data_IF_506033815146
#
_entry.id   IF_506033815146
#
_cell.length_a   1.000
_cell.length_b   1.000
_cell.length_c   1.000
_cell.angle_alpha   90.00
_cell.angle_beta   90.00
_cell.angle_gamma   90.00
#
_symmetry.space_group_name_H-M   'P 1'
#
loop_
_entity.id
_entity.type
_entity.pdbx_description
1 polymer ?
#
# COMPACT_ATOMS: atom_id res chain seq x y z
N UNK A 1 -77.97 -11.03 42.72
CA UNK A 1 -77.10 -11.09 44.09
C UNK A 1 -75.89 -11.13 43.41
N UNK A 2 -75.05 -9.85 43.67
CA UNK A 2 -74.46 -9.21 44.96
C UNK A 2 -73.38 -9.93 44.62
N UNK A 3 -72.16 -8.68 44.36
CA UNK A 3 -70.57 -8.84 44.57
C UNK A 3 -70.52 -8.65 46.01
N UNK A 4 -69.26 -9.18 46.53
CA UNK A 4 -68.51 -7.67 47.25
C UNK A 4 -67.29 -8.18 46.76
N UNK A 5 -66.16 -7.32 46.28
CA UNK A 5 -65.57 -6.33 47.51
C UNK A 5 -63.58 -6.66 47.69
N UNK A 6 -63.18 -5.83 47.84
CA UNK A 6 -61.22 -6.09 47.86
C UNK A 6 -61.07 -6.41 48.55
N UNK A 7 -59.34 -6.68 48.39
CA UNK A 7 -57.85 -6.21 49.32
C UNK A 7 -56.70 -6.39 48.70
N UNK A 8 -56.42 -5.26 48.43
CA UNK A 8 -54.55 -5.12 48.07
C UNK A 8 -53.90 -5.89 49.09
N UNK A 9 -52.32 -6.13 47.78
CA UNK A 9 -51.32 -5.90 48.26
C UNK A 9 -50.70 -5.17 47.24
N UNK A 10 -49.73 -4.11 47.41
CA UNK A 10 -48.48 -3.65 46.89
C UNK A 10 -47.03 -4.65 47.05
N UNK A 11 -46.76 -4.60 45.97
CA UNK A 11 -44.93 -5.38 46.06
C UNK A 11 -44.43 -4.28 44.50
N UNK A 12 -43.18 -3.55 44.63
CA UNK A 12 -42.71 -2.64 44.18
C UNK A 12 -41.80 -3.43 43.14
N UNK A 13 -41.37 -3.08 42.14
CA UNK A 13 -39.59 -2.47 41.51
C UNK A 13 -39.35 -3.54 40.25
N UNK A 14 -38.94 -3.10 39.33
CA UNK A 14 -38.21 -2.23 39.29
C UNK A 14 -38.57 -1.89 37.45
N UNK A 15 -38.07 -0.30 37.25
CA UNK A 15 -37.89 -0.18 35.47
C UNK A 15 -36.83 -0.57 35.01
N UNK A 16 -37.44 -1.16 33.87
CA UNK A 16 -36.41 -1.68 32.66
C UNK A 16 -35.54 -0.50 32.08
N UNK A 17 -34.73 -0.52 32.15
CA UNK A 17 -33.33 0.70 31.77
C UNK A 17 -33.56 0.34 30.04
N UNK A 18 -33.80 1.12 28.80
CA UNK A 18 -33.09 0.90 27.50
C UNK A 18 -31.58 1.05 27.81
N UNK A 19 -31.23 -0.27 27.84
CA UNK A 19 -29.87 -0.25 26.81
C UNK A 19 -29.70 -0.20 25.69
N UNK A 20 -29.21 0.92 25.27
CA UNK A 20 -28.48 1.20 23.78
C UNK A 20 -27.24 0.63 23.54
N UNK A 21 -27.35 -0.67 23.31
CA UNK A 21 -25.94 -1.81 22.97
C UNK A 21 -25.05 -0.25 21.76
N UNK A 22 -24.12 -0.05 21.95
CA UNK A 22 -23.10 0.61 21.13
C UNK A 22 -23.57 -0.35 19.95
N UNK A 23 -24.00 0.36 18.50
CA UNK A 23 -23.37 0.35 17.32
C UNK A 23 -22.11 -0.89 17.08
N UNK A 24 -21.95 -2.52 16.92
CA UNK A 24 -21.13 -3.06 16.67
C UNK A 24 -20.73 -2.51 15.55
N UNK A 25 -19.26 -2.24 14.95
CA UNK A 25 -18.71 -1.97 14.15
C UNK A 25 -18.65 -2.93 12.96
N UNK A 26 -19.80 -2.22 11.86
CA UNK A 26 -19.68 -3.02 10.51
C UNK A 26 -18.77 -3.16 10.21
N UNK A 27 -18.02 -5.03 9.61
CA UNK A 27 -17.35 -5.45 9.54
C UNK A 27 -17.18 -5.10 8.25
N UNK A 28 -16.78 -3.86 7.18
CA UNK A 28 -16.66 -4.10 5.91
C UNK A 28 -15.90 -5.08 5.29
N UNK A 29 -16.82 -6.23 4.18
CA UNK A 29 -16.70 -7.56 3.90
C UNK A 29 -15.59 -7.30 2.92
N UNK A 30 -15.12 -6.04 2.67
CA UNK A 30 -13.77 -6.37 2.11
C UNK A 30 -13.08 -4.88 2.27
N UNK A 31 -12.19 -5.09 3.36
CA UNK A 31 -11.34 -3.96 3.65
C UNK A 31 -10.64 -3.47 2.38
N UNK A 32 -10.35 -2.06 2.35
CA UNK A 32 -10.16 -1.27 1.34
C UNK A 32 -8.54 -1.56 1.65
N UNK A 33 -7.42 -2.72 0.94
CA UNK A 33 -6.06 -3.06 1.41
C UNK A 33 -4.96 -2.55 0.26
N UNK A 34 -3.88 -2.41 0.51
CA UNK A 34 -2.68 -2.17 0.12
C UNK A 34 -2.64 -3.64 -1.19
N UNK A 35 -2.40 -3.89 -2.24
CA UNK A 35 -1.87 -5.14 -2.84
C UNK A 35 -1.37 -4.80 -4.15
N UNK A 36 -0.40 -5.61 -4.82
CA UNK A 36 0.26 -5.60 -5.89
C UNK A 36 0.38 -7.25 -6.19
N UNK A 37 -0.72 -8.41 -6.88
CA UNK A 37 -0.51 -9.40 -6.99
C UNK A 37 -0.65 -9.41 -8.34
N UNK A 38 0.24 -10.51 -9.15
CA UNK A 38 -0.45 -11.03 -10.43
C UNK A 38 0.07 -12.55 -10.51
N UNK A 39 -0.37 -12.93 -11.96
CA UNK A 39 -0.19 -14.41 -12.38
C UNK A 39 0.87 -14.33 -13.36
N UNK A 40 2.01 -15.00 -13.87
CA UNK A 40 2.83 -15.24 -14.75
C UNK A 40 2.92 -16.66 -14.74
N UNK A 41 2.84 -17.03 -16.17
CA UNK A 41 3.13 -18.15 -16.93
C UNK A 41 4.62 -18.63 -17.26
N UNK A 42 5.60 -19.31 -17.63
CA UNK A 42 6.32 -19.58 -18.16
C UNK A 42 7.37 -20.84 -17.05
N UNK A 43 8.28 -21.08 -17.46
CA UNK A 43 9.09 -22.01 -17.19
C UNK A 43 10.11 -21.02 -16.55
N UNK A 44 10.61 -21.71 -15.01
CA UNK A 44 11.28 -20.81 -14.12
C UNK A 44 12.88 -21.89 -14.60
N UNK A 45 13.83 -20.83 -15.19
CA UNK A 45 14.98 -21.19 -15.36
C UNK A 45 16.03 -21.21 -13.63
N UNK A 46 17.05 -21.81 -13.67
CA UNK A 46 18.46 -21.63 -12.40
C UNK A 46 19.39 -21.08 -13.51
N UNK A 47 20.47 -20.02 -13.02
CA UNK A 47 21.12 -19.78 -13.47
C UNK A 47 22.45 -20.56 -12.52
N UNK A 48 23.60 -20.37 -12.93
CA UNK A 48 25.03 -20.53 -12.54
C UNK A 48 25.28 -20.60 -10.83
N UNK A 49 24.56 -18.66 -10.68
CA UNK A 49 25.07 -18.90 -9.45
C UNK A 49 23.55 -19.48 -8.44
N UNK A 50 22.78 -20.51 -9.01
CA UNK A 50 21.93 -21.49 -8.57
C UNK A 50 20.50 -20.07 -8.07
N UNK A 51 20.29 -18.90 -8.61
CA UNK A 51 19.42 -18.22 -8.75
C UNK A 51 17.96 -18.55 -9.45
N UNK A 52 17.10 -18.15 -8.93
CA UNK A 52 15.82 -18.62 -9.90
C UNK A 52 15.66 -17.52 -10.65
N UNK A 53 15.32 -17.64 -11.93
CA UNK A 53 15.09 -17.31 -13.04
C UNK A 53 13.76 -17.19 -14.19
N UNK A 54 12.74 -15.81 -14.53
CA UNK A 54 12.03 -16.27 -15.23
C UNK A 54 12.27 -15.66 -16.76
N UNK A 55 12.24 -16.30 -17.54
CA UNK A 55 12.28 -15.40 -19.37
C UNK A 55 10.68 -15.11 -19.84
N UNK A 56 10.78 -14.07 -19.65
CA UNK A 56 9.56 -13.01 -19.99
C UNK A 56 9.80 -11.80 -20.96
N UNK A 57 8.89 -11.73 -22.27
CA UNK A 57 9.84 -11.15 -23.72
C UNK A 57 10.91 -10.63 -23.92
N UNK A 58 11.93 -12.26 -24.23
CA UNK A 58 13.08 -11.84 -23.94
C UNK A 58 14.05 -11.65 -22.94
N UNK A 59 13.58 -11.12 -21.81
CA UNK A 59 14.28 -10.90 -20.51
C UNK A 59 14.05 -11.68 -19.59
N UNK A 60 15.15 -11.62 -18.43
CA UNK A 60 15.18 -12.37 -17.32
C UNK A 60 14.86 -11.81 -16.02
N UNK A 61 13.97 -12.39 -15.42
CA UNK A 61 13.21 -11.65 -14.38
C UNK A 61 14.36 -12.67 -13.18
N UNK A 62 14.00 -12.34 -11.66
CA UNK A 62 14.67 -12.56 -10.80
C UNK A 62 13.01 -13.31 -9.91
N UNK A 63 13.58 -14.33 -9.76
CA UNK A 63 12.11 -15.07 -8.79
C UNK A 63 12.98 -15.15 -7.25
N UNK A 64 11.93 -14.50 -6.36
CA UNK A 64 12.54 -14.94 -5.03
C UNK A 64 11.59 -15.70 -4.08
N UNK A 65 12.20 -16.87 -3.75
CA UNK A 65 10.97 -18.02 -2.87
C UNK A 65 11.04 -17.68 -1.53
N UNK A 66 10.08 -17.59 -0.48
CA UNK A 66 9.92 -17.30 0.70
C UNK A 66 11.14 -18.59 1.53
N UNK A 67 11.81 -18.58 2.60
CA UNK A 67 12.45 -19.05 2.94
C UNK A 67 11.81 -20.71 3.41
N UNK A 68 10.38 -20.21 3.82
CA UNK A 68 9.11 -21.40 4.61
C UNK A 68 8.94 -22.78 3.60
N UNK A 69 8.82 -21.67 2.41
CA UNK A 69 8.37 -22.44 0.78
C UNK A 69 10.03 -23.37 -0.06
N UNK A 70 10.91 -22.73 0.43
CA UNK A 70 11.81 -23.06 -0.58
C UNK A 70 12.41 -24.58 -0.91
N UNK A 71 12.70 -25.18 0.42
CA UNK A 71 12.19 -26.71 -0.03
C UNK A 71 11.52 -27.29 -1.02
N UNK A 72 9.92 -26.87 -0.52
CA UNK A 72 8.91 -26.95 -1.57
C UNK A 72 9.28 -27.19 -3.14
N UNK A 73 9.79 -25.58 -3.12
CA UNK A 73 10.15 -25.02 -4.38
C UNK A 73 11.43 -25.99 -5.30
N UNK A 74 12.37 -26.23 -4.37
CA UNK A 74 13.55 -27.35 -4.91
C UNK A 74 13.00 -28.58 -5.31
N UNK A 75 12.21 -29.17 -5.09
CA UNK A 75 11.39 -30.52 -4.96
C UNK A 75 10.62 -30.20 -6.39
N UNK A 76 9.95 -29.10 -6.51
CA UNK A 76 8.93 -29.31 -7.41
C UNK A 76 9.90 -29.14 -8.61
N UNK A 77 11.33 -28.12 -8.35
CA UNK A 77 12.04 -27.98 -9.84
C UNK A 77 13.02 -29.10 -9.86
N UNK A 78 12.96 -29.97 -9.26
CA UNK A 78 13.81 -30.76 -9.35
C UNK A 78 12.70 -32.76 -9.79
N UNK A 79 11.63 -32.40 -9.76
CA UNK A 79 10.97 -33.41 -10.33
C UNK A 79 10.69 -33.08 -11.52
N UNK A 80 10.50 -31.66 -11.51
CA UNK A 80 9.73 -31.13 -13.45
C UNK A 80 10.46 -30.10 -13.62
N UNK A 81 11.39 -29.78 -13.90
CA UNK A 81 12.45 -29.03 -14.25
C UNK A 81 12.25 -28.32 -15.79
N UNK A 82 11.60 -28.78 -16.42
CA UNK A 82 11.24 -28.42 -17.80
C UNK A 82 9.93 -27.78 -17.87
N UNK A 83 8.86 -28.26 -16.92
CA UNK A 83 7.84 -27.76 -16.71
C UNK A 83 7.42 -26.12 -16.80
N UNK A 84 6.69 -25.89 -17.51
CA UNK A 84 6.16 -24.38 -17.67
C UNK A 84 4.97 -24.42 -16.16
N UNK A 85 4.89 -23.19 -15.63
CA UNK A 85 4.14 -22.95 -14.30
C UNK A 85 3.61 -21.73 -14.52
N UNK A 86 2.04 -21.97 -13.65
CA UNK A 86 1.29 -20.70 -13.52
C UNK A 86 2.61 -20.36 -12.12
N UNK A 87 2.54 -19.12 -11.72
CA UNK A 87 3.03 -18.24 -10.66
C UNK A 87 2.42 -17.12 -10.03
N UNK A 88 2.17 -17.54 -8.76
CA UNK A 88 1.15 -16.53 -8.57
C UNK A 88 2.25 -15.58 -7.86
N UNK A 89 2.74 -13.95 -7.76
CA UNK A 89 3.91 -13.19 -7.34
C UNK A 89 3.41 -12.04 -7.23
N UNK A 90 3.90 -11.34 -5.83
CA UNK A 90 4.62 -10.22 -5.93
C UNK A 90 5.57 -9.62 -6.89
N UNK A 91 5.08 -8.67 -7.31
CA UNK A 91 6.23 -7.66 -7.79
C UNK A 91 7.05 -6.90 -7.36
N UNK A 92 7.96 -7.00 -7.28
CA UNK A 92 9.12 -6.27 -6.18
C UNK A 92 10.05 -5.09 -7.27
N UNK A 93 10.69 -3.87 -7.12
CA UNK A 93 11.19 -3.19 -7.92
C UNK A 93 12.32 -2.39 -7.16
N UNK A 94 13.64 -2.38 -7.46
CA UNK A 94 14.39 -1.78 -7.43
C UNK A 94 14.67 -0.21 -7.91
N UNK A 95 14.20 0.90 -7.06
CA UNK A 95 14.78 2.14 -7.98
C UNK A 95 15.91 2.72 -7.74
N UNK A 96 16.77 2.82 -8.68
CA UNK A 96 18.06 3.32 -8.19
C UNK A 96 17.82 5.01 -9.43
N UNK A 97 18.02 6.10 -8.82
CA UNK A 97 18.06 7.17 -9.42
C UNK A 97 18.79 6.98 -10.83
N UNK A 98 18.27 6.95 -12.04
CA UNK A 98 18.91 7.88 -13.48
C UNK A 98 19.39 6.66 -13.90
N UNK A 99 18.89 5.31 -13.66
CA UNK A 99 19.05 4.07 -13.79
C UNK A 99 17.08 3.55 -14.28
N UNK A 100 17.32 2.41 -15.32
CA UNK A 100 16.17 1.89 -15.31
C UNK A 100 15.61 0.96 -14.33
N UNK A 101 14.03 1.00 -13.80
CA UNK A 101 13.61 0.12 -13.13
C UNK A 101 14.23 -1.03 -12.49
N UNK A 102 14.59 -1.98 -11.76
CA UNK A 102 15.20 -3.21 -11.93
C UNK A 102 13.70 -4.29 -11.42
N UNK A 103 12.81 -5.10 -12.07
CA UNK A 103 11.94 -5.93 -11.89
C UNK A 103 12.30 -7.42 -11.35
N UNK A 104 11.70 -7.55 -10.11
CA UNK A 104 11.94 -8.80 -9.66
C UNK A 104 10.48 -9.52 -8.86
N UNK A 105 10.52 -10.87 -9.21
CA UNK A 105 9.06 -11.31 -8.52
C UNK A 105 9.25 -12.43 -7.28
N UNK A 106 8.46 -11.86 -6.03
CA UNK A 106 8.56 -12.86 -5.23
C UNK A 106 7.66 -14.01 -5.30
N UNK A 107 7.46 -14.65 -5.42
CA UNK A 107 6.87 -16.20 -5.86
C UNK A 107 5.58 -16.18 -4.36
N UNK A 108 4.45 -16.43 -4.48
CA UNK A 108 3.37 -16.57 -3.54
C UNK A 108 2.81 -17.78 -3.98
N UNK A 109 2.46 -18.35 -4.81
CA UNK A 109 2.55 -19.99 -5.16
C UNK A 109 2.71 -19.88 -6.54
N UNK A 110 2.81 -21.87 -6.70
CA UNK A 110 2.88 -21.99 -8.37
C UNK A 110 2.31 -23.07 -8.55
N UNK A 111 1.14 -23.42 -9.36
CA UNK A 111 0.38 -24.37 -9.85
C UNK A 111 0.71 -24.74 -11.52
N UNK A 112 0.45 -25.84 -11.96
CA UNK A 112 0.22 -26.35 -13.02
C UNK A 112 -0.69 -26.10 -14.20
N UNK A 113 -1.45 -25.80 -13.61
CA UNK A 113 -2.97 -25.16 -14.32
C UNK A 113 -3.22 -23.42 -13.64
N UNK A 114 -3.85 -22.74 -14.30
CA UNK A 114 -3.95 -21.45 -13.77
C UNK A 114 -5.48 -21.55 -13.04
N UNK A 115 -5.36 -21.87 -11.13
CA UNK A 115 -6.30 -21.43 -10.43
C UNK A 115 -7.10 -20.02 -10.34
N UNK A 116 -6.25 -19.23 -11.01
CA UNK A 116 -6.91 -17.56 -10.35
C UNK A 116 -7.47 -16.94 -12.16
N UNK A 117 -8.42 -16.43 -11.54
CA UNK A 117 -9.41 -15.52 -12.65
C UNK A 117 -8.27 -14.32 -13.28
N UNK A 118 -7.14 -13.77 -13.22
CA UNK A 118 -6.23 -13.26 -13.34
C UNK A 118 -5.57 -13.65 -15.04
N UNK A 119 -5.69 -13.74 -16.23
CA UNK A 119 -5.32 -14.07 -16.83
C UNK A 119 -3.31 -13.93 -16.53
N UNK A 120 -2.43 -14.62 -17.08
CA UNK A 120 -1.10 -14.44 -17.28
C UNK A 120 -0.58 -12.98 -17.74
N UNK A 121 0.40 -12.18 -16.87
CA UNK A 121 0.96 -10.95 -17.26
C UNK A 121 -0.26 -9.78 -16.82
N UNK A 122 -1.19 -10.17 -15.77
CA UNK A 122 -2.22 -9.24 -15.53
C UNK A 122 -1.58 -9.47 -13.90
N UNK A 123 -1.75 -7.84 -13.59
CA UNK A 123 -1.51 -7.48 -12.15
C UNK A 123 -3.00 -6.97 -11.55
N UNK A 124 -3.24 -7.56 -10.16
CA UNK A 124 -4.33 -6.69 -9.37
C UNK A 124 -3.51 -5.56 -8.38
N UNK A 125 -3.58 -4.21 -9.32
CA UNK A 125 -2.91 -3.12 -7.98
C UNK A 125 -3.92 -2.27 -7.53
N UNK A 126 -3.56 -2.12 -5.64
CA UNK A 126 -4.67 -1.66 -4.99
C UNK A 126 -3.41 -0.28 -4.45
N UNK A 127 -3.48 0.78 -4.77
CA UNK A 127 -2.41 1.55 -4.39
C UNK A 127 -2.82 3.16 -4.42
N UNK A 128 -1.48 3.78 -3.94
CA UNK A 128 -1.45 5.42 -4.00
C UNK A 128 -1.17 5.73 -5.79
N UNK A 129 -1.46 6.45 -6.63
CA UNK A 129 -1.41 7.37 -7.58
C UNK A 129 -0.44 8.20 -7.48
N UNK A 130 1.09 8.18 -7.84
CA UNK A 130 2.25 9.40 -7.61
C UNK A 130 3.23 9.24 -8.21
N UNK A 131 4.21 10.71 -8.20
CA UNK A 131 5.25 10.24 -8.72
C UNK A 131 6.42 10.57 -7.40
N UNK A 132 7.53 9.63 -8.02
CA UNK A 132 8.36 9.61 -6.77
C UNK A 132 9.67 10.28 -7.53
N UNK A 133 10.54 10.55 -6.75
CA UNK A 133 11.96 11.19 -7.12
C UNK A 133 12.59 10.37 -7.93
N UNK A 134 13.03 9.45 -7.79
CA UNK A 134 13.80 7.91 -8.22
C UNK A 134 13.27 7.96 -9.64
N UNK A 135 12.13 7.73 -10.40
CA UNK A 135 11.68 7.45 -11.36
C UNK A 135 10.84 8.79 -11.96
N UNK A 136 10.63 8.63 -13.40
CA UNK A 136 10.38 10.08 -14.30
C UNK A 136 9.01 9.17 -14.04
N UNK A 137 8.90 8.22 -14.73
CA UNK A 137 6.93 7.65 -14.97
C UNK A 137 6.52 7.83 -13.92
N UNK A 138 5.27 7.76 -13.67
CA UNK A 138 4.76 7.76 -12.67
C UNK A 138 4.55 6.28 -11.94
N UNK A 139 4.40 6.05 -10.65
CA UNK A 139 3.83 4.78 -10.19
C UNK A 139 2.99 4.87 -9.28
N UNK A 140 1.77 3.23 -9.41
CA UNK A 140 1.49 3.03 -7.97
C UNK A 140 2.06 2.33 -6.61
N UNK A 141 2.19 3.17 -5.67
CA UNK A 141 2.95 2.50 -4.54
C UNK A 141 2.10 1.93 -3.92
N UNK A 142 2.25 0.84 -3.37
CA UNK A 142 1.82 -0.10 -2.81
C UNK A 142 2.69 -0.60 -1.13
N UNK A 143 1.74 0.14 -0.70
CA UNK A 143 2.48 -0.32 1.40
C UNK A 143 2.11 -1.20 1.97
N UNK A 144 2.52 -1.50 3.11
CA UNK A 144 2.33 -2.51 4.08
C UNK A 144 0.75 -1.96 4.72
N UNK A 145 -0.10 -2.86 4.30
CA UNK A 145 -1.17 -2.73 5.45
C UNK A 145 -1.03 -2.64 7.10
N UNK A 146 -2.10 -2.23 7.70
CA UNK A 146 -1.83 -2.40 8.93
C UNK A 146 -1.65 -3.54 9.86
N UNK A 147 -2.75 -4.23 9.69
CA UNK A 147 -2.65 -5.30 10.27
C UNK A 147 -1.54 -6.39 9.65
N UNK A 148 -0.64 -6.23 8.66
CA UNK A 148 0.52 -7.60 8.09
C UNK A 148 1.36 -7.55 9.42
N UNK A 149 1.74 -8.86 9.54
CA UNK A 149 2.77 -9.29 10.91
C UNK A 149 3.72 -9.22 9.49
N UNK A 150 5.21 -8.99 10.41
CA UNK A 150 6.73 -9.07 9.52
C UNK A 150 7.65 -9.03 10.28
N UNK A 151 8.65 -10.31 10.70
CA UNK A 151 8.78 -10.63 11.15
C UNK A 151 10.16 -9.46 11.73
N UNK A 152 10.70 -8.47 10.31
CA UNK A 152 12.35 -8.19 10.30
C UNK A 152 12.01 -6.74 10.58
N UNK A 153 10.38 -6.15 10.82
CA UNK A 153 10.40 -4.72 11.03
C UNK A 153 10.46 -3.81 10.11
N UNK A 154 11.37 -4.08 9.38
CA UNK A 154 11.83 -3.13 8.33
C UNK A 154 11.00 -3.25 6.82
N UNK A 155 10.06 -2.27 6.38
CA UNK A 155 8.93 -2.26 5.27
C UNK A 155 9.94 -1.12 4.30
N UNK A 156 10.00 -1.53 3.39
CA UNK A 156 10.08 -0.23 2.37
C UNK A 156 8.25 -0.69 0.86
N UNK A 157 7.75 0.74 0.78
CA UNK A 157 6.77 0.51 -0.39
C UNK A 157 7.28 0.19 -1.39
N UNK A 158 6.61 -0.94 -1.94
CA UNK A 158 6.68 -0.97 -3.65
C UNK A 158 6.05 -0.31 -4.30
N UNK A 159 7.02 0.35 -5.04
CA UNK A 159 6.75 1.30 -6.07
C UNK A 159 6.69 0.82 -7.52
N UNK A 160 5.46 0.84 -8.38
CA UNK A 160 5.86 0.27 -9.48
C UNK A 160 5.22 0.84 -10.38
N UNK A 161 6.24 1.30 -11.37
CA UNK A 161 6.33 1.96 -12.81
C UNK A 161 4.74 1.36 -13.74
N UNK A 162 3.69 2.69 -13.50
CA UNK A 162 2.68 2.36 -14.32
C UNK A 162 2.57 3.52 -15.58
N UNK A 163 2.41 2.86 -16.74
CA UNK A 163 1.62 3.73 -18.27
C UNK A 163 0.40 3.54 -17.96
N UNK A 164 -0.39 4.65 -17.18
CA UNK A 164 -1.54 5.07 -17.41
C UNK A 164 -2.12 6.56 -17.97
N UNK A 165 -2.87 6.71 -18.89
CA UNK A 165 -3.36 8.04 -19.11
C UNK A 165 -4.83 8.12 -18.40
N UNK A 166 -5.20 8.62 -17.47
CA UNK A 166 -6.78 8.83 -17.13
C UNK A 166 -7.32 10.25 -17.14
N UNK A 167 -8.52 10.25 -17.92
CA UNK A 167 -8.85 11.60 -18.59
C UNK A 167 -9.94 12.26 -17.39
N UNK A 168 -9.80 11.64 -16.15
CA UNK A 168 -10.91 11.94 -14.95
C UNK A 168 -9.72 12.97 -14.22
N UNK A 169 -10.52 13.70 -13.07
CA UNK A 169 -9.14 14.42 -11.96
C UNK A 169 -8.13 13.52 -11.69
N UNK A 170 -8.00 11.99 -11.66
CA UNK A 170 -7.14 11.67 -10.93
C UNK A 170 -5.57 11.30 -11.29
N UNK A 171 -5.13 12.95 -11.11
CA UNK A 171 -3.71 12.94 -11.80
C UNK A 171 -2.71 12.13 -10.71
N UNK A 172 -1.92 11.59 -11.25
CA UNK A 172 -0.94 11.37 -10.13
C UNK A 172 -0.43 12.08 -9.04
N UNK A 173 -0.65 11.96 -7.68
CA UNK A 173 0.10 13.08 -6.99
C UNK A 173 1.47 13.41 -6.92
N UNK A 174 2.09 14.56 -6.65
CA UNK A 174 3.26 14.70 -6.87
C UNK A 174 3.64 15.75 -5.55
N UNK A 175 4.46 15.48 -4.96
CA UNK A 175 4.95 16.38 -3.29
C UNK A 175 5.69 17.27 -4.14
N UNK A 176 5.59 18.09 -3.66
CA UNK A 176 5.82 19.73 -3.65
C UNK A 176 6.55 20.12 -2.46
N UNK A 177 7.89 20.18 -1.32
CA UNK A 177 8.14 20.51 -0.40
C UNK A 177 7.78 22.09 -0.32
N UNK A 178 7.57 22.87 -1.65
CA UNK A 178 7.31 24.23 -1.28
C UNK A 178 6.06 24.55 -0.93
N UNK A 179 5.17 23.73 -0.84
CA UNK A 179 4.13 24.10 -0.60
C UNK A 179 3.26 23.51 0.98
N UNK A 180 2.63 24.42 1.18
CA UNK A 180 1.23 23.99 2.60
C UNK A 180 1.16 22.67 2.39
N UNK A 181 0.49 21.88 3.67
CA UNK A 181 -0.14 20.70 3.09
C UNK A 181 -1.25 20.48 3.14
N UNK A 182 -1.73 21.47 3.33
CA UNK A 182 -3.08 21.82 3.24
C UNK A 182 -3.38 22.03 1.44
N UNK A 183 -2.43 22.96 0.86
CA UNK A 183 -2.68 23.27 -0.50
C UNK A 183 -2.14 22.02 -1.53
N UNK A 184 -1.43 20.97 -1.07
CA UNK A 184 -0.90 19.97 -1.92
C UNK A 184 -2.08 19.38 -2.79
N UNK A 185 -1.89 18.85 -3.83
CA UNK A 185 -3.19 17.77 -4.33
C UNK A 185 -3.31 16.92 -3.60
N UNK A 186 -5.18 16.51 -4.03
CA UNK A 186 -5.25 15.51 -3.33
C UNK A 186 -4.76 13.70 -3.67
N UNK A 187 -4.22 13.25 -2.81
CA UNK A 187 -3.73 12.03 -3.16
C UNK A 187 -4.68 10.79 -3.48
N UNK A 188 -4.66 10.41 -4.37
CA UNK A 188 -5.55 8.98 -4.84
C UNK A 188 -4.96 7.89 -4.94
N UNK A 189 -6.42 6.56 -4.39
CA UNK A 189 -6.15 5.53 -4.42
C UNK A 189 -6.68 4.62 -5.77
N UNK A 190 -5.92 4.26 -6.10
CA UNK A 190 -6.50 3.48 -7.61
C UNK A 190 -6.38 1.83 -7.19
N UNK A 191 -7.58 0.93 -8.19
CA UNK A 191 -7.80 0.00 -7.70
C UNK A 191 -7.68 -0.46 -8.99
N UNK A 192 -7.15 -1.41 -9.62
CA UNK A 192 -7.25 -1.49 -11.01
C UNK A 192 -6.50 -2.92 -11.66
N UNK A 193 -6.24 -3.64 -12.91
CA UNK A 193 -5.58 -4.48 -13.27
C UNK A 193 -4.86 -3.76 -14.60
N UNK A 194 -3.46 -4.36 -14.08
CA UNK A 194 -2.56 -3.68 -14.93
C UNK A 194 -1.48 -4.81 -15.55
N UNK A 195 -1.28 -4.74 -17.06
CA UNK A 195 -0.88 -5.76 -18.36
C UNK A 195 0.81 -5.03 -17.47
N UNK A 196 1.71 -6.61 -17.56
CA UNK A 196 2.83 -6.66 -17.50
C UNK A 196 3.63 -6.22 -18.85
N UNK A 197 4.94 -4.95 -19.11
CA UNK A 197 5.27 -4.70 -20.32
C UNK A 197 6.70 -4.92 -20.25
N UNK A 198 7.24 -6.56 -20.53
CA UNK A 198 8.35 -6.66 -19.94
C UNK A 198 9.41 -5.46 -20.96
N UNK A 199 9.30 -5.26 -22.18
CA UNK A 199 10.16 -4.67 -23.47
C UNK A 199 10.26 -3.08 -22.11
N UNK A 200 9.23 -2.57 -21.83
CA UNK A 200 9.62 -1.07 -21.15
C UNK A 200 9.80 -1.72 -19.35
N UNK A 201 9.63 -2.67 -18.69
CA UNK A 201 10.27 -2.79 -17.53
C UNK A 201 8.85 -1.95 -16.68
N UNK A 202 7.97 -2.11 -16.71
CA UNK A 202 6.03 -1.07 -16.36
C UNK A 202 5.36 -2.03 -16.57
N UNK A 203 4.15 -1.37 -15.87
CA UNK A 203 2.53 -2.10 -16.41
C UNK A 203 1.94 -1.13 -17.10
N UNK A 204 0.99 -1.29 -17.95
CA UNK A 204 0.52 -0.98 -18.45
C UNK A 204 -0.92 -0.75 -18.37
N UNK A 205 -1.97 0.53 -18.09
CA UNK A 205 -3.37 0.20 -17.46
C UNK A 205 -4.11 -0.45 -18.13
N UNK A 206 -5.02 -1.36 -17.65
CA UNK A 206 -5.80 -2.06 -18.61
C UNK A 206 -7.21 -1.83 -18.33
N UNK A 207 -8.06 -2.19 -17.00
CA UNK A 207 -9.23 -1.71 -16.21
C UNK A 207 -9.23 -1.49 -14.65
N UNK A 208 -9.97 -0.64 -14.50
CA UNK A 208 -10.42 -0.17 -13.51
C UNK A 208 -11.19 -1.36 -12.60
N UNK A 209 -11.01 -1.63 -11.28
CA UNK A 209 -11.98 -2.66 -10.20
C UNK A 209 -12.43 -1.50 -9.95
N UNK A 210 -12.55 -0.29 -9.55
CA UNK A 210 -13.23 0.65 -8.62
C UNK A 210 -13.07 1.59 -9.22
N UNK A 211 -13.58 3.06 -8.70
CA UNK A 211 -13.29 4.28 -8.67
C UNK A 211 -12.22 4.64 -8.24
N UNK A 212 -11.40 5.95 -8.73
CA UNK A 212 -10.00 6.38 -7.75
C UNK A 212 -10.78 6.58 -6.87
N UNK A 213 -10.65 6.96 -5.49
CA UNK A 213 -10.78 7.32 -3.95
C UNK A 213 -9.47 7.99 -3.40
N UNK A 214 -10.16 9.31 -2.88
CA UNK A 214 -9.68 9.65 -2.14
C UNK A 214 -9.08 9.32 -0.68
N UNK A 215 -9.95 8.34 0.07
CA UNK A 215 -9.86 7.44 1.23
C UNK A 215 -9.04 6.24 0.84
N UNK A 216 -7.49 6.56 1.54
CA UNK A 216 -6.42 5.59 1.63
C UNK A 216 -6.50 4.66 2.75
N UNK A 217 -6.31 3.29 2.66
CA UNK A 217 -6.52 2.38 3.60
C UNK A 217 -4.94 2.36 4.50
N UNK A 218 -5.22 2.54 5.58
CA UNK A 218 -4.68 2.49 7.37
C UNK A 218 -2.92 1.55 6.54
N UNK A 219 -2.08 1.96 6.73
CA UNK A 219 -0.60 1.84 6.29
C UNK A 219 0.21 1.83 7.43
N UNK A 220 1.36 0.88 7.54
CA UNK A 220 2.38 0.66 8.60
C UNK A 220 3.71 1.92 7.40
N UNK A 221 3.90 3.48 8.07
CA UNK A 221 4.82 3.92 7.53
C UNK A 221 6.07 3.54 7.44
N UNK A 222 6.78 3.68 6.13
CA UNK A 222 7.82 2.78 5.90
C UNK A 222 9.15 3.55 6.67
N UNK A 223 10.03 2.53 7.38
CA UNK A 223 11.43 2.84 8.26
C UNK A 223 12.22 3.70 7.50
N UNK A 224 12.05 5.17 7.08
CA UNK A 224 13.80 5.55 6.38
C UNK A 224 14.38 5.08 7.40
N UNK A 225 15.61 3.95 6.29
CA UNK A 225 16.94 4.49 6.93
C UNK A 225 17.76 5.62 7.16
N UNK A 226 17.26 5.97 8.16
CA UNK A 226 18.46 7.14 8.88
C UNK A 226 19.80 6.30 8.42
N UNK A 227 20.97 7.42 7.94
CA UNK A 227 22.60 7.12 7.85
C UNK A 227 22.83 6.19 8.66
N UNK A 228 22.54 6.34 9.89
CA UNK A 228 22.70 5.68 11.19
C UNK A 228 21.70 5.14 12.06
N UNK A 229 22.34 3.53 12.07
CA UNK A 229 20.96 2.21 12.03
C UNK A 229 20.14 2.46 13.35
N UNK A 230 20.36 3.68 13.96
CA UNK A 230 18.98 4.26 14.94
C UNK A 230 17.38 4.08 14.93
N UNK A 231 16.45 3.29 15.28
CA UNK A 231 15.29 3.78 14.92
C UNK A 231 14.80 4.98 15.26
N UNK A 232 13.82 5.53 14.68
CA UNK A 232 13.59 6.91 14.77
C UNK A 232 13.05 6.90 16.06
N UNK A 233 13.44 7.79 16.84
CA UNK A 233 12.71 7.96 18.12
C UNK A 233 11.35 8.25 18.20
N UNK A 234 10.51 7.21 19.06
CA UNK A 234 9.01 7.21 19.55
C UNK A 234 8.88 8.77 20.61
N UNK A 235 7.83 9.26 19.88
CA UNK A 235 7.55 10.78 19.93
C UNK A 235 7.99 11.33 21.36
N UNK A 236 8.80 12.45 21.45
CA UNK A 236 8.68 12.73 22.96
C UNK A 236 7.91 14.13 22.35
N UNK A 237 6.83 14.62 23.11
CA UNK A 237 5.88 15.22 23.27
C UNK A 237 6.69 17.05 23.10
N UNK A 238 6.79 17.56 22.25
CA UNK A 238 7.32 18.96 21.73
C UNK A 238 7.20 19.68 23.15
N UNK A 239 7.96 20.35 24.13
CA UNK A 239 8.20 21.06 25.06
C UNK A 239 7.54 22.66 24.40
N UNK A 240 6.67 23.92 24.71
CA UNK A 240 6.16 24.57 24.27
C UNK A 240 7.05 25.76 24.12
N UNK A 241 6.97 26.24 22.69
CA UNK A 241 7.79 27.21 22.36
C UNK A 241 7.59 28.22 23.53
N UNK A 242 8.78 28.77 23.99
CA UNK A 242 9.04 30.29 24.45
C UNK A 242 8.65 31.17 23.18
N UNK A 243 8.13 32.32 23.16
CA UNK A 243 8.24 33.06 22.16
C UNK A 243 8.62 34.11 22.91
N UNK A 244 9.81 34.18 22.02
CA UNK A 244 10.74 35.58 22.29
C UNK A 244 10.81 36.70 21.06
N UNK A 245 9.31 37.48 21.14
CA UNK A 245 9.78 38.65 20.12
C UNK A 245 10.69 39.64 20.04
N UNK A 246 11.35 40.33 18.71
CA UNK A 246 11.98 40.31 18.66
C UNK A 246 11.62 42.38 18.77
N UNK A 247 11.83 43.04 20.25
CA UNK A 247 11.35 44.13 19.96
C UNK A 247 11.39 45.29 18.87
N UNK A 248 10.41 45.68 18.23
CA UNK A 248 10.82 46.94 17.71
C UNK A 248 11.36 47.87 18.16
N UNK A 249 12.36 48.75 17.44
CA UNK A 249 13.29 50.09 17.73
C UNK A 249 11.50 51.11 17.42
N UNK A 250 11.14 51.91 17.99
CA UNK A 250 10.52 52.63 17.86
C UNK A 250 11.48 54.08 17.37
N UNK A 251 11.23 55.12 16.02
CA UNK A 251 11.47 56.07 16.06
C UNK A 251 10.81 57.17 15.73
N UNK A 252 10.68 57.88 16.72
CA UNK A 252 9.94 59.31 16.68
C UNK A 252 10.61 60.29 15.59
N UNK A 253 9.93 60.56 14.34
CA UNK A 253 9.56 61.46 13.52
C UNK A 253 8.94 62.61 13.88
N UNK A 254 9.20 63.65 14.84
CA UNK A 254 9.06 64.93 14.63
C UNK A 254 8.83 65.58 13.50
N UNK A 255 7.21 66.03 12.96
CA UNK A 255 7.24 66.75 12.40
C UNK A 255 7.93 68.55 13.02
N UNK A 256 8.95 69.22 12.51
CA UNK A 256 8.74 70.46 12.38
C UNK A 256 8.64 71.14 10.84
N UNK A 257 7.36 71.67 10.59
CA UNK A 257 7.22 72.71 10.41
C UNK A 257 7.79 74.34 10.11
N UNK A 258 8.13 75.21 9.11
CA UNK A 258 8.53 76.09 8.96
C UNK A 258 10.51 76.40 8.41
#
# INVERSE_FOLDING_TARGET
MSAPEELTTEVSQPVQSEETSPPEPEIEENPTLFQAIGTLKGKPEQDEEGNFLLRLGGKRYKLFIAGYRYQAWLKQMAANPDKTLFLRVYPKCLMIPRKDPQIYFQVAAWEDENPWEEQPGIFKFRGVWQFVPQVRTPVISVYRNQNANDPKGKFKASHLPVLMRREDEAKPFRFNPKIAKEDLPPRWFVQGNFKFIPSRNCWGWDKDLEPPTKKIPRYKKPIKATADGQAPPRGNKKPPRKTDKPKKPTTDNKETDE
#
